data_IF_282518646314
#
_entry.id   IF_282518646314
#
_cell.length_a   1.000
_cell.length_b   1.000
_cell.length_c   1.000
_cell.angle_alpha   90.00
_cell.angle_beta   90.00
_cell.angle_gamma   90.00
#
_symmetry.space_group_name_H-M   'P 1'
#
loop_
_entity.id
_entity.type
_entity.pdbx_description
1 polymer ?
#
# COMPACT_ATOMS: atom_id res chain seq x y z
N UNK A 1 -2.71 -30.81 11.90
CA UNK A 1 -2.34 -29.92 10.75
C UNK A 1 -2.13 -28.74 11.38
N UNK A 2 -0.70 -27.79 11.10
CA UNK A 2 -1.06 -26.25 11.19
C UNK A 2 -1.66 -25.76 10.01
N UNK A 3 -2.62 -25.27 10.79
CA UNK A 3 -4.03 -24.40 9.63
C UNK A 3 -2.65 -23.21 8.91
N UNK A 4 -2.99 -23.14 7.55
CA UNK A 4 -2.63 -22.25 6.31
C UNK A 4 -2.44 -21.04 7.11
N UNK A 5 -1.43 -19.66 6.94
CA UNK A 5 -1.26 -18.52 7.66
C UNK A 5 -2.34 -17.76 6.45
N UNK A 6 -3.26 -16.76 7.34
CA UNK A 6 -4.24 -16.33 6.71
C UNK A 6 -3.97 -14.48 6.42
N UNK A 7 -4.15 -14.14 4.94
CA UNK A 7 -3.60 -12.63 4.96
C UNK A 7 -4.43 -12.08 4.24
N UNK A 8 -5.28 -10.60 4.85
CA UNK A 8 -5.85 -10.06 3.79
C UNK A 8 -5.35 -8.55 3.11
N UNK A 9 -5.19 -8.63 2.04
CA UNK A 9 -4.59 -7.56 1.10
C UNK A 9 -5.79 -6.43 1.18
N UNK A 10 -5.58 -5.13 1.49
CA UNK A 10 -6.86 -3.98 1.54
C UNK A 10 -5.84 -3.08 0.35
N UNK A 11 -6.58 -2.71 -0.92
CA UNK A 11 -6.25 -2.49 -2.01
C UNK A 11 -5.28 -3.68 -2.95
N UNK A 12 -5.62 -4.74 -3.29
CA UNK A 12 -4.73 -5.63 -3.82
C UNK A 12 -5.15 -5.41 -5.53
N UNK A 13 -4.37 -4.40 -5.82
CA UNK A 13 -4.01 -3.95 -7.23
C UNK A 13 -3.04 -4.69 -7.58
N UNK A 14 -1.47 -3.54 -8.18
CA UNK A 14 -0.46 -4.66 -8.83
C UNK A 14 0.41 -4.79 -7.88
N UNK A 15 1.06 -3.76 -6.39
CA UNK A 15 1.96 -4.68 -5.79
C UNK A 15 1.52 -5.37 -5.25
N UNK A 16 0.01 -5.24 -4.60
CA UNK A 16 -0.53 -6.36 -3.58
C UNK A 16 -1.10 -7.42 -4.55
N UNK A 17 -1.64 -7.54 -5.71
CA UNK A 17 -1.25 -8.65 -6.58
C UNK A 17 -0.15 -9.71 -6.56
N UNK A 18 1.03 -9.00 -6.80
CA UNK A 18 2.39 -9.61 -7.04
C UNK A 18 2.54 -10.62 -5.91
N UNK A 19 2.71 -9.66 -4.17
CA UNK A 19 2.60 -10.00 -2.95
C UNK A 19 1.35 -11.59 -3.09
N UNK A 20 0.19 -10.81 -3.56
CA UNK A 20 -0.84 -12.38 -3.06
C UNK A 20 -0.44 -13.55 -3.89
N UNK A 21 0.41 -13.69 -5.45
CA UNK A 21 0.40 -15.06 -6.34
C UNK A 21 1.99 -15.09 -5.23
N UNK A 22 2.86 -14.83 -4.86
CA UNK A 22 3.83 -15.19 -3.83
C UNK A 22 3.47 -15.91 -2.98
N UNK A 23 2.79 -15.50 -1.68
CA UNK A 23 2.16 -16.24 -1.07
C UNK A 23 1.32 -17.07 -0.81
N UNK A 24 0.39 -17.26 -2.14
CA UNK A 24 -0.68 -18.12 -2.60
C UNK A 24 0.53 -19.38 -2.99
N UNK A 25 1.44 -19.25 -3.78
CA UNK A 25 2.69 -19.89 -3.74
C UNK A 25 3.29 -20.76 -2.78
N UNK A 26 3.29 -20.13 -1.45
CA UNK A 26 3.88 -21.00 -0.41
C UNK A 26 2.73 -21.59 0.53
N UNK A 27 1.66 -21.86 0.14
CA UNK A 27 0.29 -22.11 0.76
C UNK A 27 -0.19 -21.31 1.53
N UNK A 28 0.02 -19.80 1.48
CA UNK A 28 -1.23 -19.06 2.53
C UNK A 28 -2.57 -18.93 1.91
N UNK A 29 -3.59 -18.79 2.34
CA UNK A 29 -4.82 -18.13 2.24
C UNK A 29 -5.03 -16.84 2.17
N UNK A 30 -4.91 -16.37 0.87
CA UNK A 30 -4.95 -14.83 0.39
C UNK A 30 -6.68 -14.22 -0.10
N UNK A 31 -6.87 -13.11 0.96
CA UNK A 31 -7.84 -12.52 0.26
C UNK A 31 -7.21 -11.09 0.06
N UNK A 32 -8.12 -10.73 -0.90
CA UNK A 32 -7.87 -9.85 -1.76
C UNK A 32 -9.30 -8.81 -2.25
N UNK A 33 -9.08 -7.64 -1.35
CA UNK A 33 -9.98 -6.69 -1.23
C UNK A 33 -9.66 -5.21 -2.29
N UNK A 34 -10.44 -4.98 -3.71
CA UNK A 34 -10.45 -3.98 -4.55
C UNK A 34 -12.20 -4.19 -5.20
N UNK A 35 -12.40 -3.17 -5.88
CA UNK A 35 -13.44 -2.97 -6.52
C UNK A 35 -13.84 -4.04 -7.40
N UNK A 36 -12.48 -4.16 -8.90
CA UNK A 36 -13.02 -4.93 -9.67
C UNK A 36 -12.27 -6.03 -9.52
N UNK A 37 -13.10 -7.64 -8.59
CA UNK A 37 -12.22 -8.43 -8.87
C UNK A 37 -11.84 -9.46 -9.64
N UNK A 38 -12.24 -9.27 -11.54
CA UNK A 38 -11.77 -9.73 -12.01
C UNK A 38 -10.52 -9.81 -12.50
N UNK A 39 -9.90 -8.55 -11.90
CA UNK A 39 -8.31 -8.76 -12.10
C UNK A 39 -7.40 -9.20 -10.99
N UNK A 40 -8.08 -10.02 -10.26
CA UNK A 40 -7.16 -10.70 -9.01
C UNK A 40 -6.31 -11.83 -9.54
N UNK A 41 -5.38 -12.18 -9.26
CA UNK A 41 -4.47 -13.21 -9.71
C UNK A 41 -4.95 -14.66 -8.78
N UNK A 42 -4.70 -15.66 -9.69
CA UNK A 42 -5.45 -16.96 -9.57
C UNK A 42 -5.18 -17.32 -8.16
N UNK A 43 -6.13 -18.03 -7.46
CA UNK A 43 -6.29 -18.24 -6.18
C UNK A 43 -6.32 -17.42 -4.99
N UNK A 44 -6.72 -16.22 -5.39
CA UNK A 44 -6.96 -15.11 -4.45
C UNK A 44 -8.40 -15.44 -4.07
N UNK A 45 -8.71 -15.07 -2.62
CA UNK A 45 -10.29 -15.14 -2.23
C UNK A 45 -10.60 -13.97 -2.84
N UNK A 46 -11.85 -13.67 -3.50
CA UNK A 46 -12.02 -11.86 -3.78
C UNK A 46 -12.76 -11.85 -2.36
N UNK A 47 -12.71 -10.60 -2.05
CA UNK A 47 -13.58 -9.46 -1.37
C UNK A 47 -14.12 -8.37 -2.15
N UNK A 48 -14.83 -8.26 -2.46
CA UNK A 48 -15.31 -7.13 -3.26
C UNK A 48 -15.80 -6.01 -2.67
N UNK A 49 -15.03 -4.44 -2.66
CA UNK A 49 -15.45 -3.41 -1.71
C UNK A 49 -14.39 -2.28 -2.05
N UNK A 50 -14.74 -1.17 -1.90
CA UNK A 50 -14.59 0.17 -2.02
C UNK A 50 -13.90 0.74 -0.65
N UNK A 51 -12.53 1.01 -0.53
CA UNK A 51 -11.99 1.34 0.50
C UNK A 51 -12.45 2.79 0.78
N UNK A 52 -13.36 3.44 -0.14
CA UNK A 52 -13.71 5.24 0.02
C UNK A 52 -15.35 5.09 0.69
N UNK A 53 -15.76 3.62 0.66
CA UNK A 53 -17.20 3.34 1.49
C UNK A 53 -16.96 3.16 2.88
N UNK A 54 -17.91 3.58 3.54
CA UNK A 54 -17.61 3.48 5.12
C UNK A 54 -18.36 1.59 5.41
N UNK A 55 -19.24 1.25 4.19
CA UNK A 55 -19.76 -0.01 4.65
C UNK A 55 -18.76 -1.12 4.19
N UNK A 56 -18.69 -2.21 5.58
CA UNK A 56 -17.66 -3.48 5.35
C UNK A 56 -18.26 -4.33 4.30
N UNK A 57 -17.21 -4.34 2.85
CA UNK A 57 -18.00 -5.77 2.15
C UNK A 57 -18.04 -6.75 2.89
N UNK A 58 -19.56 -7.10 2.01
CA UNK A 58 -20.08 -8.66 2.17
C UNK A 58 -19.48 -10.14 2.94
N UNK A 59 -18.27 -9.86 1.40
CA UNK A 59 -17.40 -10.97 1.72
C UNK A 59 -16.14 -10.64 2.63
N UNK A 60 -16.36 -10.27 3.14
CA UNK A 60 -15.16 -9.60 4.27
C UNK A 60 -14.87 -11.30 5.00
N UNK A 61 -14.00 -11.51 4.92
CA UNK A 61 -13.42 -12.72 5.74
C UNK A 61 -14.17 -12.85 7.22
N UNK A 62 -14.52 -14.05 7.55
CA UNK A 62 -15.38 -14.44 8.91
C UNK A 62 -14.11 -14.91 9.56
N UNK A 63 -13.03 -15.39 9.02
CA UNK A 63 -12.56 -16.46 9.91
C UNK A 63 -11.20 -15.21 10.77
N UNK A 64 -10.37 -15.54 11.94
CA UNK A 64 -9.33 -15.16 12.34
C UNK A 64 -8.22 -14.86 10.95
N UNK A 65 -7.97 -13.42 10.85
CA UNK A 65 -6.53 -12.89 9.87
C UNK A 65 -5.41 -13.00 10.68
N UNK A 66 -4.26 -13.50 10.18
CA UNK A 66 -2.95 -13.49 10.64
C UNK A 66 -2.42 -12.28 10.51
N UNK A 67 -2.38 -11.43 9.56
CA UNK A 67 -1.81 -10.23 8.64
C UNK A 67 -2.66 -9.95 7.98
N UNK A 68 -2.67 -8.13 7.91
CA UNK A 68 -3.08 -7.59 6.97
C UNK A 68 -2.09 -6.43 6.53
N UNK A 69 -2.41 -6.69 4.91
CA UNK A 69 -1.39 -5.52 4.15
C UNK A 69 -2.42 -4.51 3.48
N UNK A 70 -2.41 -2.94 4.01
CA UNK A 70 -2.97 -2.07 3.60
C UNK A 70 -2.11 -1.57 2.40
N UNK A 71 -2.21 -1.57 0.99
CA UNK A 71 -1.50 -1.58 -0.34
C UNK A 71 -2.13 -0.56 -1.32
N UNK A 72 -3.33 0.25 -0.97
CA UNK A 72 -4.16 1.10 -1.35
C UNK A 72 -3.58 2.04 -2.11
N UNK A 73 -3.87 2.45 -3.17
CA UNK A 73 -3.46 3.74 -4.08
C UNK A 73 -4.57 4.99 -4.64
N UNK A 74 -4.21 6.06 -4.05
CA UNK A 74 -5.04 7.01 -4.34
C UNK A 74 -5.85 6.61 -5.90
N UNK A 75 -6.69 7.36 -6.39
CA UNK A 75 -6.97 7.15 -7.73
C UNK A 75 -7.22 8.42 -8.41
N UNK A 76 -6.75 9.85 -7.66
CA UNK A 76 -6.70 10.70 -8.47
C UNK A 76 -5.55 11.25 -7.63
N UNK A 77 -4.12 12.45 -8.00
CA UNK A 77 -3.58 12.78 -8.10
C UNK A 77 -4.14 14.28 -6.86
N UNK A 78 -4.89 13.89 -6.31
CA UNK A 78 -5.35 15.34 -5.43
C UNK A 78 -5.47 15.45 -4.02
N UNK A 79 -5.53 16.01 -3.31
CA UNK A 79 -5.25 15.78 -2.09
C UNK A 79 -6.97 15.16 -1.62
N UNK A 80 -7.61 15.50 -1.84
CA UNK A 80 -9.06 14.71 -1.30
C UNK A 80 -8.94 13.42 -1.88
N UNK A 81 -8.37 12.56 -3.02
CA UNK A 81 -8.25 11.50 -4.07
C UNK A 81 -7.25 10.90 -2.64
N UNK A 82 -5.85 11.15 -2.38
CA UNK A 82 -5.45 10.74 -1.42
C UNK A 82 -5.60 10.85 0.19
N UNK A 83 -6.33 12.01 0.83
CA UNK A 83 -7.38 11.54 2.37
C UNK A 83 -7.94 10.32 2.10
N UNK A 84 -9.07 9.99 1.42
CA UNK A 84 -9.88 9.14 0.67
C UNK A 84 -9.09 8.02 0.71
N UNK A 85 -7.84 7.71 0.02
CA UNK A 85 -7.46 6.07 -0.29
C UNK A 85 -6.68 6.14 1.28
N UNK A 86 -5.75 6.87 1.62
CA UNK A 86 -4.78 6.39 2.65
C UNK A 86 -5.58 7.07 4.24
N UNK A 87 -6.31 7.73 4.39
CA UNK A 87 -6.69 8.60 6.08
C UNK A 87 -8.16 7.71 5.90
N UNK A 88 -8.80 8.06 5.38
CA UNK A 88 -10.80 7.12 5.23
C UNK A 88 -10.44 5.66 5.04
N UNK A 89 -10.02 4.97 3.58
CA UNK A 89 -10.20 4.22 3.87
C UNK A 89 -9.24 2.94 4.20
N UNK A 90 -8.08 3.64 5.28
CA UNK A 90 -7.64 2.94 6.43
C UNK A 90 -8.48 2.96 7.60
N UNK A 91 -8.90 4.24 8.13
CA UNK A 91 -10.12 4.23 9.22
C UNK A 91 -11.22 3.08 8.89
N UNK A 92 -12.02 3.04 7.85
CA UNK A 92 -12.66 2.01 7.23
C UNK A 92 -12.47 0.23 7.68
N UNK A 93 -11.28 0.19 7.13
CA UNK A 93 -10.29 -1.45 7.33
C UNK A 93 -10.26 -1.30 8.43
N UNK A 94 -9.47 -0.28 9.30
CA UNK A 94 -9.64 -0.86 11.03
C UNK A 94 -10.81 -0.76 11.79
N UNK A 95 -12.28 0.00 11.30
CA UNK A 95 -13.34 -0.50 11.79
C UNK A 95 -13.73 -1.58 11.48
N UNK A 96 -13.55 -2.38 10.08
CA UNK A 96 -14.07 -3.57 9.96
C UNK A 96 -13.51 -4.83 10.61
N UNK A 97 -11.72 -4.45 10.96
CA UNK A 97 -11.23 -5.26 12.34
C UNK A 97 -11.78 -5.09 12.94
N UNK A 98 -12.14 -4.31 13.50
CA UNK A 98 -12.58 -4.26 14.92
C UNK A 98 -14.34 -4.54 15.33
N UNK A 99 -14.96 -4.51 14.56
CA UNK A 99 -16.63 -4.60 14.44
C UNK A 99 -16.28 -6.11 14.43
N UNK A 100 -15.63 -7.31 13.61
CA UNK A 100 -15.22 -8.07 13.41
C UNK A 100 -14.41 -8.85 14.94
N UNK A 101 -14.55 -8.34 15.88
CA UNK A 101 -13.27 -8.63 16.91
C UNK A 101 -11.60 -9.42 16.03
N UNK A 102 -11.20 -9.03 14.80
CA UNK A 102 -10.23 -9.60 14.55
C UNK A 102 -9.20 -8.92 14.91
N UNK A 103 -7.60 -9.93 14.96
CA UNK A 103 -6.11 -9.48 15.70
C UNK A 103 -5.60 -9.68 15.23
N UNK A 104 -5.34 -9.12 14.24
CA UNK A 104 -3.66 -9.76 12.91
C UNK A 104 -2.71 -9.42 13.87
N UNK A 105 -1.79 -10.35 13.81
CA UNK A 105 -0.45 -10.43 14.50
C UNK A 105 0.14 -9.24 14.01
N UNK A 106 0.41 -8.64 12.79
CA UNK A 106 0.68 -7.67 11.75
C UNK A 106 -0.60 -7.10 11.33
N UNK A 107 -0.59 -5.91 11.06
CA UNK A 107 -1.04 -4.55 10.57
C UNK A 107 0.31 -3.99 9.29
N UNK A 108 0.48 -3.98 8.20
CA UNK A 108 1.78 -3.86 7.10
C UNK A 108 1.07 -2.29 6.57
N UNK A 109 1.24 -1.35 6.77
CA UNK A 109 0.75 -0.22 5.45
C UNK A 109 2.17 0.04 5.18
N UNK A 110 1.77 0.42 3.38
CA UNK A 110 2.64 0.37 2.27
C UNK A 110 2.40 1.72 1.93
N UNK A 111 3.34 2.49 2.43
CA UNK A 111 3.97 4.31 2.31
C UNK A 111 4.32 4.51 1.49
N UNK A 112 4.98 5.75 1.48
CA UNK A 112 6.02 6.20 0.34
C UNK A 112 7.44 6.73 0.54
N UNK A 113 8.14 7.24 0.22
CA UNK A 113 9.46 7.69 0.53
C UNK A 113 9.11 9.03 0.39
N UNK A 114 8.12 9.68 -0.30
CA UNK A 114 7.43 11.35 -0.58
C UNK A 114 7.39 11.96 1.06
N UNK A 115 7.63 10.95 2.45
CA UNK A 115 7.47 11.50 3.33
C UNK A 115 8.61 12.17 4.09
N UNK A 116 9.75 11.53 3.30
CA UNK A 116 11.03 12.52 3.55
C UNK A 116 10.98 13.73 2.98
N UNK A 117 11.68 14.98 3.44
CA UNK A 117 12.05 16.05 3.13
C UNK A 117 13.26 16.33 2.79
N UNK A 118 14.03 15.80 2.52
CA UNK A 118 15.69 16.12 2.01
C UNK A 118 15.68 15.68 0.68
N UNK A 119 16.11 16.84 -0.34
CA UNK A 119 16.12 16.96 -1.49
C UNK A 119 17.36 16.92 -2.06
N UNK A 120 18.86 17.28 -1.71
CA UNK A 120 19.73 17.41 -1.76
C UNK A 120 20.95 16.35 -2.30
N UNK A 121 20.08 14.81 -1.98
CA UNK A 121 21.07 13.46 -2.34
C UNK A 121 21.63 13.24 -0.92
N UNK A 122 21.01 13.77 0.17
CA UNK A 122 20.94 12.91 1.64
C UNK A 122 20.69 11.71 2.04
N UNK A 123 21.48 10.75 2.49
CA UNK A 123 20.86 9.27 2.72
C UNK A 123 20.19 9.40 4.12
N UNK A 124 19.00 8.63 3.61
CA UNK A 124 17.70 8.23 4.54
C UNK A 124 17.52 7.22 4.96
N UNK A 125 16.98 7.02 6.57
CA UNK A 125 17.00 5.73 6.87
C UNK A 125 15.40 6.03 7.57
N UNK A 126 15.17 5.01 8.07
CA UNK A 126 13.92 4.91 9.04
C UNK A 126 13.76 5.62 10.51
N UNK A 127 15.17 6.06 11.11
CA UNK A 127 15.16 7.24 12.06
C UNK A 127 15.36 8.86 11.61
N UNK A 128 15.41 8.58 9.86
CA UNK A 128 15.36 10.15 9.98
C UNK A 128 14.15 11.59 9.83
N UNK A 129 14.40 12.41 9.81
CA UNK A 129 13.56 13.48 9.93
C UNK A 129 12.41 12.87 8.66
N UNK A 130 11.08 13.40 9.11
CA UNK A 130 10.28 13.25 8.30
C UNK A 130 9.24 14.61 8.41
N UNK A 131 9.52 15.30 7.53
CA UNK A 131 8.95 16.39 6.88
C UNK A 131 8.73 16.94 5.31
N UNK A 132 7.49 16.43 5.01
CA UNK A 132 6.81 16.40 3.72
C UNK A 132 6.58 17.98 3.42
N UNK A 133 7.12 17.96 1.94
CA UNK A 133 7.17 19.42 1.92
C UNK A 133 5.46 19.70 0.90
N UNK A 134 5.10 18.41 0.29
CA UNK A 134 3.63 18.33 -0.60
C UNK A 134 2.88 17.25 0.36
N UNK A 135 1.59 17.86 -0.10
CA UNK A 135 0.19 17.18 0.76
C UNK A 135 0.04 15.98 0.81
N UNK A 136 0.90 15.34 -0.44
CA UNK A 136 1.20 13.28 -0.41
C UNK A 136 2.08 12.66 0.73
N UNK A 137 3.25 13.73 0.88
CA UNK A 137 4.21 13.09 2.37
C UNK A 137 3.45 13.38 2.99
N UNK A 138 2.93 14.42 3.65
CA UNK A 138 1.64 14.87 4.69
C UNK A 138 0.20 14.26 5.09
N UNK A 139 -0.09 13.08 3.93
CA UNK A 139 -1.05 12.40 4.29
C UNK A 139 -0.88 10.81 4.77
N UNK A 140 0.25 10.39 3.76
CA UNK A 140 0.73 9.60 4.03
C UNK A 140 1.66 9.37 5.32
N UNK A 141 2.07 10.50 6.06
CA UNK A 141 2.72 10.74 7.64
C UNK A 141 1.66 10.61 8.29
N UNK A 142 0.68 11.27 8.20
CA UNK A 142 -0.71 10.86 8.75
C UNK A 142 -1.24 9.68 9.11
N UNK A 143 -1.13 8.94 7.80
CA UNK A 143 -1.96 7.64 7.95
C UNK A 143 -1.01 6.93 8.42
N UNK A 144 0.91 6.64 8.10
CA UNK A 144 1.24 6.31 9.47
C UNK A 144 1.20 6.33 10.49
N UNK A 145 1.11 7.67 11.15
CA UNK A 145 0.67 8.08 12.66
C UNK A 145 -0.56 7.27 13.14
N UNK A 146 -1.52 7.50 12.16
CA UNK A 146 -3.30 6.55 12.81
C UNK A 146 -2.56 5.35 12.82
N UNK A 147 -2.23 4.44 11.84
CA UNK A 147 -1.98 2.97 12.22
C UNK A 147 -0.78 2.92 13.10
N UNK A 148 0.13 3.34 13.67
CA UNK A 148 1.38 2.77 14.61
C UNK A 148 0.64 3.57 15.94
N UNK A 149 -0.49 4.54 16.14
CA UNK A 149 -1.23 4.70 17.23
C UNK A 149 -2.28 3.55 17.46
N UNK A 150 -2.80 2.97 16.20
CA UNK A 150 -4.18 2.52 17.00
C UNK A 150 -3.34 0.80 17.71
N UNK A 151 -4.27 -0.21 18.04
CA UNK A 151 -4.60 -1.16 18.69
C UNK A 151 -3.61 -2.29 18.71
N UNK A 152 -3.62 -2.21 16.93
CA UNK A 152 -3.01 -3.42 16.17
C UNK A 152 -1.43 -3.41 16.26
N UNK A 153 -0.47 -4.38 16.73
CA UNK A 153 0.69 -4.51 16.34
C UNK A 153 1.02 -3.57 14.40
N UNK A 154 1.73 -2.85 14.29
CA UNK A 154 1.92 -2.16 13.17
C UNK A 154 3.30 -1.99 12.52
N UNK A 155 3.42 -1.81 11.20
CA UNK A 155 4.76 -1.67 10.68
C UNK A 155 4.20 -1.03 9.20
N UNK A 156 5.23 -0.20 8.86
CA UNK A 156 5.24 0.58 8.20
C UNK A 156 6.53 0.56 6.80
N UNK A 157 6.18 0.54 5.78
CA UNK A 157 7.01 0.42 4.64
C UNK A 157 6.86 1.36 3.62
N UNK A 158 8.01 2.20 3.73
CA UNK A 158 8.07 3.47 2.63
C UNK A 158 9.11 3.11 1.31
N UNK A 159 7.91 2.76 0.49
CA UNK A 159 8.55 2.23 -0.58
C UNK A 159 9.32 4.08 -1.80
N UNK A 160 10.17 3.30 -2.15
CA UNK A 160 10.79 4.37 -3.15
C UNK A 160 9.96 4.29 -4.59
N UNK A 161 10.01 4.94 -5.60
CA UNK A 161 9.26 5.05 -6.71
C UNK A 161 9.74 3.87 -7.70
N UNK A 162 8.50 3.27 -7.59
CA UNK A 162 8.18 1.54 -7.95
C UNK A 162 8.06 1.64 -9.69
N UNK A 163 9.16 0.38 -10.66
CA UNK A 163 8.98 0.40 -11.93
C UNK A 163 8.92 -0.49 -11.99
N UNK A 164 8.45 -1.27 -13.12
CA UNK A 164 9.01 -2.78 -13.31
C UNK A 164 7.56 -3.09 -14.65
N UNK A 165 7.16 -4.01 -14.93
CA UNK A 165 6.17 -4.16 -15.82
C UNK A 165 4.64 -4.03 -15.81
N UNK A 166 3.72 -2.99 -16.61
CA UNK A 166 2.88 -2.23 -16.39
C UNK A 166 3.20 -0.68 -15.98
N UNK A 167 4.26 -0.71 -15.82
CA UNK A 167 5.06 0.92 -14.73
C UNK A 167 5.78 1.82 -15.63
N UNK A 168 4.96 2.35 -17.10
CA UNK A 168 5.84 2.65 -18.00
C UNK A 168 6.24 3.71 -18.39
N UNK A 169 5.49 4.52 -17.31
CA UNK A 169 5.34 6.22 -17.41
C UNK A 169 6.63 6.71 -17.66
N UNK A 170 7.56 7.05 -17.07
CA UNK A 170 8.77 7.11 -17.22
C UNK A 170 9.19 7.12 -18.76
N UNK A 171 9.36 5.77 -19.36
CA UNK A 171 10.20 5.15 -20.30
C UNK A 171 8.94 6.05 -21.42
N UNK A 172 7.90 6.23 -21.57
CA UNK A 172 6.65 7.10 -22.16
C UNK A 172 7.35 8.33 -21.96
N UNK A 173 7.50 9.44 -20.68
CA UNK A 173 8.11 10.79 -21.04
C UNK A 173 9.39 10.53 -22.00
N UNK A 174 10.57 9.49 -21.50
CA UNK A 174 11.83 9.61 -22.30
C UNK A 174 11.47 9.93 -23.90
N UNK A 175 10.42 8.61 -24.09
CA UNK A 175 9.83 8.39 -25.66
C UNK A 175 9.57 9.28 -25.92
N UNK A 176 8.97 10.39 -25.37
CA UNK A 176 8.16 11.75 -25.90
C UNK A 176 9.01 13.28 -25.62
N UNK A 177 10.64 12.97 -25.55
CA UNK A 177 11.44 13.58 -25.50
C UNK A 177 11.55 14.47 -23.98
N UNK A 178 11.18 13.79 -22.85
CA UNK A 178 11.11 14.53 -21.65
C UNK A 178 12.62 14.56 -21.15
N UNK A 179 13.13 15.97 -21.07
CA UNK A 179 14.53 16.16 -20.82
C UNK A 179 14.48 16.69 -18.75
N UNK A 180 15.08 16.11 -18.47
CA UNK A 180 15.76 16.91 -17.12
C UNK A 180 16.74 17.90 -17.29
N UNK A 181 16.54 18.91 -16.14
CA UNK A 181 17.58 19.59 -15.98
C UNK A 181 18.66 18.99 -15.93
N UNK A 182 19.89 19.48 -15.85
CA UNK A 182 21.06 18.65 -14.85
C UNK A 182 21.87 19.43 -14.02
N UNK A 183 20.74 20.96 -13.59
CA UNK A 183 21.23 21.70 -12.58
C UNK A 183 20.07 22.50 -12.17
N UNK A 184 19.38 21.85 -11.08
CA UNK A 184 19.94 21.30 -9.70
C UNK A 184 19.98 19.94 -10.10
N UNK A 185 21.17 19.35 -9.64
CA UNK A 185 20.78 17.64 -9.89
C UNK A 185 19.68 17.28 -8.94
N UNK A 186 18.72 16.27 -10.04
CA UNK A 186 17.49 15.32 -9.16
C UNK A 186 17.67 13.99 -8.67
N UNK A 187 18.11 13.82 -7.32
CA UNK A 187 18.38 12.55 -7.20
C UNK A 187 16.98 11.75 -6.93
N UNK A 188 17.05 10.47 -7.79
CA UNK A 188 15.80 9.62 -8.08
C UNK A 188 15.51 7.97 -7.29
N UNK A 189 15.35 7.72 -6.27
CA UNK A 189 15.00 6.43 -5.51
C UNK A 189 14.18 5.47 -6.17
N UNK A 190 14.57 4.26 -6.75
CA UNK A 190 13.41 3.16 -7.13
C UNK A 190 13.88 1.94 -6.90
N UNK A 191 12.70 1.63 -6.97
CA UNK A 191 12.76 -0.15 -6.30
C UNK A 191 11.73 -0.94 -7.60
N UNK A 192 12.16 -1.93 -7.73
CA UNK A 192 11.00 -3.02 -8.84
C UNK A 192 10.05 -3.32 -8.12
N UNK A 193 8.87 -3.55 -8.84
CA UNK A 193 7.54 -3.95 -8.61
C UNK A 193 7.40 -4.97 -7.73
N UNK A 194 8.27 -6.28 -8.49
CA UNK A 194 9.08 -7.57 -7.70
C UNK A 194 9.57 -7.66 -6.30
N UNK A 195 10.24 -6.92 -6.34
CA UNK A 195 11.08 -6.74 -5.25
C UNK A 195 10.29 -6.10 -3.84
N UNK A 196 9.27 -4.58 -4.17
CA UNK A 196 8.56 -3.98 -3.60
C UNK A 196 7.57 -4.94 -2.85
N UNK A 197 7.27 -6.34 -3.96
CA UNK A 197 6.56 -7.42 -3.05
C UNK A 197 6.95 -8.19 -2.68
N UNK A 198 8.26 -8.59 -2.38
CA UNK A 198 9.07 -9.39 -1.72
C UNK A 198 9.43 -9.82 -0.41
#
# INVERSE_FOLDING_TARGET
MAMSPSLLIAGCGDVGGRLASRLISQGWQVHGLRRSISALPQGVLPVAGDLAQSQCPADWPEGPLDYLVYCAAANESTEAGYRAAYIEGLRHVLGWLREHGQMPRRVLFVSSTSVYGQQGGEWVDESSPVEPEGYSGRILLEAEQLLLTSEWPASVVRLSGIYGPGRAWLLNQVRQGYRVASEPPLYGNRIHADDAAG
#
